data_IF_063845202336
#
_entry.id   IF_063845202336
#
_cell.length_a   1.000
_cell.length_b   1.000
_cell.length_c   1.000
_cell.angle_alpha   90.00
_cell.angle_beta   90.00
_cell.angle_gamma   90.00
#
_symmetry.space_group_name_H-M   'P 1'
#
loop_
_entity.id
_entity.type
_entity.pdbx_description
1 polymer ?
#
# COMPACT_ATOMS: atom_id res chain seq x y z
N UNK A 1 -64.26 23.09 12.28
CA UNK A 1 -62.92 23.27 12.52
C UNK A 1 -62.14 21.90 12.89
N UNK A 2 -62.65 20.74 13.07
CA UNK A 2 -61.99 19.41 13.32
C UNK A 2 -60.82 18.99 11.93
N UNK A 3 -61.38 18.70 11.00
CA UNK A 3 -61.35 18.04 9.90
C UNK A 3 -59.70 18.77 9.10
N UNK A 4 -59.52 19.93 9.02
CA UNK A 4 -58.70 20.63 8.91
C UNK A 4 -57.39 20.90 9.56
N UNK A 5 -57.41 20.65 10.57
CA UNK A 5 -56.31 20.19 11.65
C UNK A 5 -55.87 19.29 11.15
N UNK A 6 -56.32 17.63 11.41
CA UNK A 6 -56.01 16.83 10.68
C UNK A 6 -55.27 16.02 9.43
N UNK A 7 -55.94 17.17 8.57
CA UNK A 7 -55.07 17.13 7.29
C UNK A 7 -53.82 17.72 7.19
N UNK A 8 -53.57 18.97 7.91
CA UNK A 8 -52.15 19.11 8.19
C UNK A 8 -51.00 18.45 8.62
N UNK A 9 -51.70 17.76 10.04
CA UNK A 9 -50.92 16.69 10.95
C UNK A 9 -50.13 15.69 9.55
N UNK A 10 -51.57 15.22 8.76
CA UNK A 10 -51.04 14.08 8.35
C UNK A 10 -50.43 14.39 6.49
N UNK A 11 -50.14 16.14 6.47
CA UNK A 11 -49.26 16.33 5.21
C UNK A 11 -47.84 16.14 6.08
N UNK A 12 -48.17 16.80 6.90
CA UNK A 12 -46.39 16.69 7.72
C UNK A 12 -46.04 15.50 8.24
N UNK A 13 -46.52 14.40 8.83
CA UNK A 13 -46.30 13.27 8.15
C UNK A 13 -45.88 12.39 7.55
N UNK A 14 -46.64 12.80 5.74
CA UNK A 14 -45.86 12.24 4.95
C UNK A 14 -44.83 12.96 4.27
N UNK A 15 -44.41 14.21 4.81
CA UNK A 15 -42.72 15.03 4.21
C UNK A 15 -41.99 14.34 5.02
N UNK A 16 -41.91 13.64 6.23
CA UNK A 16 -41.03 13.44 7.29
C UNK A 16 -40.71 12.18 6.96
N UNK A 17 -41.13 11.72 5.61
CA UNK A 17 -40.58 9.87 6.11
C UNK A 17 -39.36 9.80 4.46
N UNK A 18 -38.65 11.12 4.09
CA UNK A 18 -37.58 10.53 3.11
C UNK A 18 -35.97 11.35 3.66
N UNK A 19 -36.42 10.75 4.96
CA UNK A 19 -34.60 10.49 5.22
C UNK A 19 -34.33 9.64 4.44
N UNK A 20 -33.74 9.47 3.23
CA UNK A 20 -32.48 7.88 2.30
C UNK A 20 -31.20 8.60 3.40
N UNK A 21 -31.42 7.50 4.54
CA UNK A 21 -30.05 7.22 4.62
C UNK A 21 -29.33 6.54 3.33
N UNK A 22 -28.22 7.68 2.86
CA UNK A 22 -27.66 6.86 2.06
C UNK A 22 -26.21 5.62 2.76
N UNK A 23 -26.04 4.80 2.09
CA UNK A 23 -25.28 4.03 2.45
C UNK A 23 -23.81 4.21 1.87
N UNK A 24 -22.62 3.97 3.11
CA UNK A 24 -21.35 4.31 2.29
C UNK A 24 -20.94 3.28 1.69
N UNK A 25 -20.33 4.02 0.51
CA UNK A 25 -19.87 2.92 -0.42
C UNK A 25 -19.55 3.49 -1.82
N UNK A 26 -19.28 2.22 -2.97
CA UNK A 26 -19.06 3.19 -4.40
C UNK A 26 -19.62 1.92 -4.88
N UNK A 27 -20.17 2.99 -6.25
CA UNK A 27 -21.15 2.03 -6.36
C UNK A 27 -21.52 2.48 -8.47
N UNK A 28 -21.88 1.19 -9.25
CA UNK A 28 -21.47 1.87 -10.45
C UNK A 28 -23.00 2.84 -10.90
N UNK A 29 -23.06 3.16 -12.01
CA UNK A 29 -24.20 3.62 -12.66
C UNK A 29 -25.36 2.53 -13.12
N UNK A 30 -26.53 2.67 -12.75
CA UNK A 30 -27.74 2.02 -12.77
C UNK A 30 -27.33 0.51 -14.12
N UNK A 31 -27.26 1.08 -14.63
CA UNK A 31 -27.22 0.67 -16.47
C UNK A 31 -25.76 0.11 -16.72
N UNK A 32 -24.77 0.27 -15.83
CA UNK A 32 -23.12 -0.78 -16.04
C UNK A 32 -22.76 -1.57 -15.06
N UNK A 33 -22.60 -2.45 -15.65
CA UNK A 33 -22.30 -4.17 -15.54
C UNK A 33 -20.84 -3.74 -14.45
N UNK A 34 -20.43 -3.59 -15.29
CA UNK A 34 -18.29 -3.25 -14.72
C UNK A 34 -17.95 -1.97 -15.39
N UNK A 35 -16.82 -1.83 -14.64
CA UNK A 35 -15.89 -0.87 -15.24
C UNK A 35 -14.70 -1.23 -15.10
N UNK A 36 -13.82 -0.81 -16.09
CA UNK A 36 -12.32 -0.30 -15.98
C UNK A 36 -11.94 0.57 -15.62
N UNK A 37 -10.98 0.86 -14.57
CA UNK A 37 -10.64 1.86 -14.10
C UNK A 37 -8.96 2.00 -14.49
N UNK A 38 -7.96 2.11 -15.09
CA UNK A 38 -6.85 2.20 -14.92
C UNK A 38 -6.30 2.76 -13.74
N UNK A 39 -4.57 2.25 -13.56
CA UNK A 39 -3.87 2.86 -12.27
C UNK A 39 -2.88 2.89 -12.38
N UNK A 40 -1.87 3.62 -11.75
CA UNK A 40 -0.43 3.98 -11.82
C UNK A 40 0.59 2.86 -10.55
N UNK A 41 1.16 2.31 -11.35
CA UNK A 41 1.85 1.21 -11.03
C UNK A 41 3.38 1.79 -10.38
N UNK A 42 3.25 2.01 -9.20
CA UNK A 42 4.19 2.34 -8.18
C UNK A 42 5.11 1.69 -7.59
N UNK A 43 6.19 0.94 -7.63
CA UNK A 43 6.68 -0.31 -6.29
C UNK A 43 5.65 -0.98 -6.25
N UNK A 44 4.54 -1.38 -7.28
CA UNK A 44 3.52 -2.37 -7.21
C UNK A 44 2.54 -2.35 -6.14
N UNK A 45 2.43 -0.64 -5.97
CA UNK A 45 1.39 0.33 -4.97
C UNK A 45 0.25 0.57 -6.13
N UNK A 46 -0.63 0.42 -6.01
CA UNK A 46 -2.33 0.76 -6.68
C UNK A 46 -1.97 2.23 -6.45
N UNK A 47 -2.50 3.09 -7.50
CA UNK A 47 -2.29 4.10 -7.32
C UNK A 47 -3.68 5.31 -8.60
N UNK A 48 -4.87 5.69 -8.27
CA UNK A 48 -5.87 6.00 -8.76
C UNK A 48 -5.78 7.32 -8.70
N UNK A 49 -6.67 8.08 -9.47
CA UNK A 49 -6.96 9.61 -9.35
C UNK A 49 -8.71 9.41 -8.96
N UNK A 50 -8.83 10.33 -8.11
CA UNK A 50 -10.46 10.32 -7.32
C UNK A 50 -10.17 11.89 -6.89
N UNK A 51 -11.98 12.52 -7.46
CA UNK A 51 -11.87 13.79 -6.88
C UNK A 51 -12.81 13.45 -5.28
N UNK A 52 -12.78 14.60 -4.67
CA UNK A 52 -13.09 14.78 -3.19
C UNK A 52 -14.08 15.72 -3.72
N UNK A 53 -15.87 15.17 -3.72
CA UNK A 53 -16.98 16.40 -3.92
C UNK A 53 -16.73 16.80 -5.43
N UNK A 54 -16.66 17.63 -5.45
CA UNK A 54 -16.59 18.88 -7.13
C UNK A 54 -14.99 18.75 -6.98
N UNK A 55 -13.72 18.64 -6.80
CA UNK A 55 -12.31 19.08 -7.06
C UNK A 55 -12.06 18.38 -8.27
N UNK A 56 -10.77 18.81 -8.60
CA UNK A 56 -9.81 18.39 -9.39
C UNK A 56 -9.45 16.65 -8.58
N UNK A 57 -9.25 15.62 -9.93
CA UNK A 57 -8.36 14.57 -9.19
C UNK A 57 -7.15 14.46 -8.37
N UNK A 58 -7.19 13.91 -7.83
CA UNK A 58 -5.97 13.78 -7.05
C UNK A 58 -5.65 12.48 -6.82
N UNK A 59 -4.19 12.07 -6.50
CA UNK A 59 -3.81 10.92 -6.24
C UNK A 59 -4.15 10.00 -4.63
N UNK A 60 -4.67 8.69 -5.16
CA UNK A 60 -4.91 8.08 -3.63
C UNK A 60 -4.50 6.47 -4.23
N UNK A 61 -3.60 6.03 -3.28
CA UNK A 61 -3.60 4.31 -2.87
C UNK A 61 -4.73 4.06 -2.47
N UNK A 62 -4.44 2.65 -3.81
CA UNK A 62 -6.12 1.90 -3.39
C UNK A 62 -5.62 0.65 -2.34
N UNK A 63 -6.32 0.57 -0.72
CA UNK A 63 -5.12 -0.10 0.44
C UNK A 63 -6.24 -1.09 1.00
N UNK A 64 -6.93 -2.12 0.64
CA UNK A 64 -7.30 -3.65 1.77
C UNK A 64 -6.70 -3.73 2.87
N UNK A 65 -5.30 -3.33 3.32
CA UNK A 65 -4.68 -2.83 4.65
C UNK A 65 -5.79 -1.63 5.84
N UNK A 66 -6.28 -0.95 5.10
CA UNK A 66 -6.84 0.05 5.99
C UNK A 66 -8.83 0.36 6.07
N UNK A 67 -9.12 0.19 7.17
CA UNK A 67 -10.65 0.89 7.32
C UNK A 67 -11.16 1.67 6.93
N UNK A 68 -10.78 3.02 6.76
CA UNK A 68 -11.08 4.47 6.65
C UNK A 68 -10.31 4.67 5.41
N UNK A 69 -11.05 6.05 4.25
CA UNK A 69 -10.52 6.42 3.78
C UNK A 69 -9.57 7.54 3.97
N UNK A 70 -8.33 8.21 3.83
CA UNK A 70 -7.69 9.36 5.16
C UNK A 70 -7.21 10.28 3.89
N UNK A 71 -7.03 11.13 3.91
CA UNK A 71 -5.97 12.09 3.35
C UNK A 71 -5.10 12.93 4.12
N UNK A 72 -3.92 12.82 3.94
CA UNK A 72 -2.52 12.91 4.30
C UNK A 72 -2.32 14.60 5.09
N UNK A 73 -3.54 15.73 4.93
CA UNK A 73 -2.71 17.22 4.54
C UNK A 73 -4.25 17.50 4.96
N UNK A 74 -4.24 18.09 6.00
CA UNK A 74 -5.67 18.90 6.51
C UNK A 74 -5.07 20.25 5.78
N UNK A 75 -4.38 20.99 5.42
CA UNK A 75 -4.32 21.87 4.47
C UNK A 75 -5.19 21.90 3.23
N UNK A 76 -4.85 20.45 2.40
CA UNK A 76 -5.46 20.47 1.13
C UNK A 76 -7.15 19.91 1.92
N UNK A 77 -6.79 19.33 2.79
CA UNK A 77 -8.91 19.36 3.41
C UNK A 77 -9.50 20.59 3.36
N UNK A 78 -8.34 21.81 3.77
CA UNK A 78 -9.35 22.94 3.77
C UNK A 78 -8.95 24.03 2.88
N UNK A 79 -8.16 23.39 1.42
CA UNK A 79 -8.17 24.49 0.12
C UNK A 79 -9.82 22.99 -0.45
N UNK A 80 -10.09 22.20 -0.17
CA UNK A 80 -11.37 21.43 -0.45
C UNK A 80 -12.34 21.77 0.22
N UNK A 81 -12.68 22.43 0.68
CA UNK A 81 -13.73 23.11 1.67
C UNK A 81 -14.49 22.19 2.44
N UNK A 82 -13.63 21.10 3.04
CA UNK A 82 -13.79 19.80 3.84
C UNK A 82 -14.87 20.21 5.06
N UNK A 83 -16.08 19.59 5.29
CA UNK A 83 -16.39 20.09 6.71
C UNK A 83 -16.12 18.99 8.15
N UNK A 84 -15.62 19.42 9.03
CA UNK A 84 -15.08 19.02 10.40
C UNK A 84 -15.84 18.58 11.05
N UNK A 85 -16.39 17.02 11.36
CA UNK A 85 -17.09 17.07 12.80
C UNK A 85 -16.30 17.02 14.13
N UNK A 86 -15.37 16.25 14.33
CA UNK A 86 -14.64 16.20 15.27
C UNK A 86 -13.51 15.91 15.13
N UNK A 87 -12.59 16.07 16.34
CA UNK A 87 -11.15 15.53 15.97
C UNK A 87 -10.67 14.31 16.77
N UNK A 88 -9.75 13.15 16.39
CA UNK A 88 -9.51 12.07 17.11
C UNK A 88 -7.84 12.10 16.75
N UNK A 89 -7.19 11.36 17.76
CA UNK A 89 -6.11 10.58 17.71
C UNK A 89 -6.04 9.58 17.33
N UNK A 90 -5.27 8.90 16.44
CA UNK A 90 -4.71 7.79 15.96
C UNK A 90 -3.30 7.38 16.56
N UNK A 91 -3.09 5.85 16.74
CA UNK A 91 -2.08 5.66 17.33
C UNK A 91 -1.31 4.93 16.28
N UNK A 92 0.23 6.15 15.58
CA UNK A 92 1.08 5.45 14.61
C UNK A 92 0.98 3.46 14.21
N UNK A 93 1.45 2.98 13.32
CA UNK A 93 1.63 1.36 13.61
C UNK A 93 3.38 1.39 14.09
N UNK A 94 4.02 2.25 14.31
CA UNK A 94 4.94 2.33 15.75
C UNK A 94 4.78 2.12 17.04
N UNK A 95 3.32 2.41 16.93
CA UNK A 95 2.71 1.98 18.66
C UNK A 95 3.17 2.97 19.41
N UNK A 96 4.27 4.19 19.05
CA UNK A 96 4.24 5.32 20.09
C UNK A 96 3.89 6.46 19.44
N UNK A 97 3.68 6.43 17.96
CA UNK A 97 3.18 8.17 17.70
C UNK A 97 1.54 8.42 17.65
N UNK A 98 1.54 9.48 18.05
CA UNK A 98 -0.19 9.98 18.10
C UNK A 98 -0.11 10.71 17.32
N UNK A 99 -1.28 10.22 16.02
CA UNK A 99 -1.52 10.98 14.84
C UNK A 99 -2.89 12.00 15.23
N UNK A 100 -2.47 13.42 14.82
CA UNK A 100 -4.48 14.04 15.06
C UNK A 100 -4.97 13.90 13.60
N UNK A 101 -5.56 13.86 13.74
CA UNK A 101 -6.75 13.87 12.51
C UNK A 101 -8.02 14.47 12.66
N UNK A 102 -8.53 15.11 11.46
CA UNK A 102 -9.93 15.71 11.93
C UNK A 102 -11.13 14.31 11.00
N UNK A 103 -12.31 14.01 11.25
CA UNK A 103 -13.21 13.41 11.04
C UNK A 103 -13.97 14.19 9.89
N UNK A 104 -13.86 14.68 8.93
CA UNK A 104 -15.00 14.59 7.42
C UNK A 104 -15.93 14.04 7.06
N UNK A 105 -17.26 13.94 7.58
CA UNK A 105 -17.98 13.13 7.30
C UNK A 105 -19.10 13.73 5.68
N UNK A 106 -19.52 12.28 5.35
CA UNK A 106 -20.21 12.87 3.92
C UNK A 106 -20.19 13.32 2.81
N UNK A 107 -18.68 13.00 2.68
CA UNK A 107 -18.00 13.52 1.00
C UNK A 107 -18.71 12.37 0.23
N UNK A 108 -18.37 12.77 -1.12
CA UNK A 108 -18.25 11.83 -2.07
C UNK A 108 -16.82 11.77 -2.38
N UNK A 109 -16.38 10.55 -2.77
CA UNK A 109 -15.28 10.50 -3.39
C UNK A 109 -15.37 10.00 -5.14
N UNK A 110 -15.29 10.47 -6.11
CA UNK A 110 -15.81 10.35 -7.56
C UNK A 110 -15.04 9.67 -8.35
N UNK A 111 -14.75 8.67 -9.31
CA UNK A 111 -13.86 8.42 -10.03
C UNK A 111 -14.20 8.07 -11.08
N UNK A 112 -13.90 8.75 -12.53
CA UNK A 112 -15.05 8.27 -13.37
C UNK A 112 -15.91 7.03 -14.15
N UNK A 113 -17.31 7.57 -13.82
CA UNK A 113 -18.45 6.30 -13.69
C UNK A 113 -18.53 5.21 -12.53
N UNK A 114 -18.05 5.74 -11.57
CA UNK A 114 -17.95 5.02 -10.50
C UNK A 114 -18.20 5.98 -8.98
N UNK A 115 -19.12 6.38 -8.39
CA UNK A 115 -19.33 7.31 -7.76
C UNK A 115 -19.47 6.58 -6.01
N UNK A 116 -18.75 7.03 -5.54
CA UNK A 116 -17.97 7.14 -4.15
C UNK A 116 -19.27 7.89 -3.06
N UNK A 117 -20.21 7.59 -2.37
CA UNK A 117 -21.08 8.42 -1.77
C UNK A 117 -21.67 8.39 -0.33
N UNK A 118 -21.48 9.06 0.29
CA UNK A 118 -21.81 9.13 1.93
C UNK A 118 -20.28 8.61 2.34
N UNK A 119 -19.12 8.98 2.11
CA UNK A 119 -17.66 8.58 2.33
C UNK A 119 -17.63 9.13 3.67
N UNK A 120 -16.77 8.94 4.13
CA UNK A 120 -16.12 9.47 5.60
C UNK A 120 -14.88 9.33 5.26
N UNK A 121 -14.51 10.66 5.47
CA UNK A 121 -13.14 11.05 5.35
C UNK A 121 -12.22 11.07 6.34
N UNK A 122 -10.77 10.51 7.07
CA UNK A 122 -10.13 11.01 7.84
C UNK A 122 -8.63 11.67 7.63
N UNK A 123 -8.47 12.84 8.11
CA UNK A 123 -8.01 14.00 7.35
C UNK A 123 -6.91 14.15 8.60
N UNK A 124 -5.58 13.74 8.51
CA UNK A 124 -4.24 14.03 9.15
C UNK A 124 -4.04 15.57 9.32
N UNK A 125 -3.64 16.24 10.61
CA UNK A 125 -3.24 17.39 11.04
C UNK A 125 -1.87 17.76 9.50
N UNK A 126 -1.26 16.75 9.66
CA UNK A 126 0.29 16.95 9.18
C UNK A 126 0.46 15.46 8.24
N UNK A 127 1.08 15.60 7.26
CA UNK A 127 1.54 14.51 6.67
C UNK A 127 2.59 13.68 7.47
N UNK A 128 2.48 12.31 7.88
CA UNK A 128 3.33 12.14 8.67
C UNK A 128 3.95 10.51 8.32
N UNK A 129 3.33 10.24 6.86
CA UNK A 129 3.65 9.04 6.09
C UNK A 129 4.79 9.44 4.65
N UNK A 130 4.81 10.53 4.36
CA UNK A 130 5.59 11.03 3.19
C UNK A 130 5.54 10.50 2.09
N UNK A 131 4.80 9.34 2.07
CA UNK A 131 5.00 9.05 0.44
C UNK A 131 5.25 9.31 -0.92
N UNK A 132 4.93 10.39 -0.88
CA UNK A 132 5.31 11.63 -1.83
C UNK A 132 6.94 11.61 -2.23
N UNK A 133 7.66 11.18 -0.92
CA UNK A 133 9.25 11.21 -0.97
C UNK A 133 9.54 9.87 -1.13
N UNK A 134 8.95 8.75 -0.89
CA UNK A 134 9.19 7.65 -1.00
C UNK A 134 8.61 6.89 -2.65
N UNK A 135 8.16 7.34 -2.98
CA UNK A 135 7.17 7.36 -4.61
C UNK A 135 7.96 8.13 -5.64
N UNK A 136 8.47 8.95 -5.27
CA UNK A 136 8.78 10.47 -6.24
C UNK A 136 8.08 10.79 -6.79
N UNK A 137 5.90 10.58 -6.43
CA UNK A 137 5.54 11.39 -6.70
C UNK A 137 4.05 11.83 -6.06
N UNK A 138 3.61 13.05 -5.79
CA UNK A 138 2.49 13.34 -5.50
C UNK A 138 1.45 11.92 -5.12
N UNK A 139 1.31 11.74 -3.82
CA UNK A 139 0.54 10.91 -3.45
C UNK A 139 -0.56 11.63 -1.92
N UNK A 140 -1.83 11.88 -2.18
CA UNK A 140 -2.68 13.12 -1.10
C UNK A 140 -3.28 11.82 -0.09
N UNK A 141 -3.81 10.55 -0.73
CA UNK A 141 -4.71 9.69 0.61
C UNK A 141 -4.53 8.56 0.29
N UNK A 142 -5.49 7.78 1.35
CA UNK A 142 -5.81 6.38 0.97
C UNK A 142 -7.09 6.04 0.43
N UNK A 143 -7.37 5.28 -0.29
CA UNK A 143 -8.78 5.29 -0.12
C UNK A 143 -9.06 3.17 0.21
N UNK A 144 -10.00 3.45 1.27
CA UNK A 144 -9.65 1.42 2.11
C UNK A 144 -11.08 1.16 1.57
N UNK A 145 -11.67 0.28 3.15
CA UNK A 145 -12.40 -1.22 2.54
C UNK A 145 -13.98 -0.47 2.40
N UNK A 146 -14.43 0.84 1.90
CA UNK A 146 -15.64 1.03 1.36
C UNK A 146 -15.43 1.13 -0.01
N UNK A 147 -15.07 0.81 -0.87
CA UNK A 147 -14.15 0.39 -2.03
C UNK A 147 -14.54 -0.73 -2.21
N UNK A 148 -14.27 -1.63 -1.82
CA UNK A 148 -14.36 -3.22 -1.81
C UNK A 148 -15.76 -3.53 -1.23
N UNK A 149 -16.34 -3.03 -0.23
CA UNK A 149 -17.25 -3.90 0.31
C UNK A 149 -18.71 -4.16 -0.27
N UNK A 150 -19.13 -3.66 -1.60
CA UNK A 150 -20.19 -4.01 -1.64
C UNK A 150 -19.96 -5.40 -3.19
N UNK A 151 -18.88 -4.85 -3.75
CA UNK A 151 -18.63 -5.23 -5.37
C UNK A 151 -17.64 -5.97 -5.34
N UNK A 152 -17.28 -6.86 -6.41
CA UNK A 152 -15.68 -7.76 -6.66
C UNK A 152 -15.20 -6.75 -7.71
N UNK A 153 -14.26 -6.67 -6.76
CA UNK A 153 -12.83 -5.70 -7.34
C UNK A 153 -11.68 -6.74 -7.90
N UNK A 154 -11.71 -6.76 -9.22
CA UNK A 154 -10.46 -7.57 -10.23
C UNK A 154 -9.37 -6.86 -10.22
N UNK A 155 -8.41 -6.95 -9.36
CA UNK A 155 -6.94 -6.17 -9.95
C UNK A 155 -6.06 -7.34 -10.99
N UNK A 156 -5.46 -6.11 -12.27
CA UNK A 156 -4.41 -6.72 -12.61
C UNK A 156 -3.32 -6.08 -13.35
N UNK A 157 -2.38 -6.93 -12.77
CA UNK A 157 -1.43 -5.58 -12.48
C UNK A 157 -0.44 -5.98 -13.87
N UNK A 158 -0.42 -6.82 -14.19
CA UNK A 158 0.01 -7.22 -15.70
C UNK A 158 -0.42 -5.96 -16.49
N UNK A 159 -1.85 -5.44 -16.77
CA UNK A 159 -2.39 -4.29 -17.24
C UNK A 159 -2.61 -3.37 -16.85
N UNK A 160 -2.07 -3.27 -15.14
CA UNK A 160 -2.03 -1.72 -14.44
C UNK A 160 -4.43 -1.51 -14.37
N UNK A 161 -4.92 -2.32 -14.68
CA UNK A 161 -6.43 -2.25 -14.78
C UNK A 161 -7.22 -2.89 -13.41
N UNK A 162 -7.68 -1.87 -12.78
CA UNK A 162 -8.68 -2.79 -11.57
C UNK A 162 -10.31 -2.48 -12.66
N UNK A 163 -10.71 -3.72 -12.41
CA UNK A 163 -12.06 -3.92 -13.02
C UNK A 163 -13.22 -4.21 -11.77
N UNK A 164 -13.97 -3.13 -12.25
CA UNK A 164 -15.12 -3.06 -10.85
C UNK A 164 -16.50 -3.85 -11.21
N UNK A 165 -17.13 -4.35 -10.39
CA UNK A 165 -17.85 -5.59 -10.95
C UNK A 165 -19.62 -5.32 -10.11
N UNK A 166 -20.71 -4.77 -10.88
CA UNK A 166 -21.72 -4.98 -9.85
C UNK A 166 -21.90 -6.38 -9.53
N UNK A 167 -22.21 -6.65 -8.21
CA UNK A 167 -22.27 -7.46 -7.18
C UNK A 167 -23.12 -8.91 -7.88
N UNK A 168 -24.34 -7.87 -8.24
CA UNK A 168 -25.44 -9.02 -9.03
C UNK A 168 -25.01 -9.87 -10.20
N UNK A 169 -24.29 -9.33 -10.99
CA UNK A 169 -23.72 -9.67 -12.58
C UNK A 169 -22.42 -10.94 -11.88
N UNK A 170 -22.06 -10.38 -10.79
CA UNK A 170 -20.81 -11.47 -10.57
C UNK A 170 -21.12 -12.89 -10.04
N UNK A 171 -21.69 -13.77 -11.07
CA UNK A 171 -22.23 -14.73 -10.19
C UNK A 171 -21.23 -15.92 -10.33
N UNK A 172 -20.38 -16.30 -11.60
CA UNK A 172 -19.90 -17.23 -11.12
C UNK A 172 -18.04 -16.60 -10.91
N UNK A 173 -17.05 -17.57 -10.57
CA UNK A 173 -16.07 -17.77 -10.73
C UNK A 173 -15.19 -17.40 -12.59
N UNK A 174 -14.34 -16.33 -12.64
CA UNK A 174 -14.20 -16.47 -14.10
C UNK A 174 -12.79 -17.47 -14.57
N UNK A 175 -13.53 -17.83 -15.65
CA UNK A 175 -12.73 -19.04 -16.64
C UNK A 175 -11.08 -18.54 -16.02
N UNK A 176 -9.87 -19.74 -15.71
CA UNK A 176 -8.89 -19.38 -15.30
C UNK A 176 -8.40 -19.78 -14.32
N UNK A 177 -9.47 -18.53 -13.10
CA UNK A 177 -9.14 -18.25 -11.79
C UNK A 177 -9.52 -19.83 -10.66
N UNK A 178 -8.55 -20.05 -9.90
CA UNK A 178 -8.88 -20.40 -8.73
C UNK A 178 -9.26 -19.47 -7.45
N UNK A 179 -9.81 -20.13 -6.38
CA UNK A 179 -10.31 -19.30 -5.22
C UNK A 179 -10.15 -19.71 -3.89
N UNK A 180 -9.97 -19.16 -2.58
CA UNK A 180 -9.73 -19.67 -1.48
C UNK A 180 -10.65 -18.75 -0.31
N UNK A 181 -11.24 -18.88 0.70
CA UNK A 181 -11.88 -18.22 1.46
C UNK A 181 -10.87 -17.17 1.86
N UNK A 182 -11.78 -16.03 1.91
CA UNK A 182 -10.90 -14.49 2.43
C UNK A 182 -11.90 -13.85 3.68
N UNK A 183 -11.97 -14.41 4.75
CA UNK A 183 -12.64 -13.76 5.90
C UNK A 183 -12.38 -12.55 6.34
N UNK A 184 -13.77 -11.58 6.99
CA UNK A 184 -12.97 -10.57 6.74
C UNK A 184 -12.95 -10.21 8.37
N UNK A 185 -11.84 -9.98 8.74
CA UNK A 185 -12.30 -8.95 10.31
C UNK A 185 -12.04 -7.57 10.40
N UNK A 186 -12.62 -6.79 10.66
CA UNK A 186 -13.09 -5.31 11.13
C UNK A 186 -13.11 -4.92 9.87
N UNK A 187 -13.57 -5.35 8.48
CA UNK A 187 -12.84 -5.03 7.58
C UNK A 187 -12.11 -5.10 6.53
N UNK A 188 -10.80 -6.38 7.04
CA UNK A 188 -9.77 -6.12 6.60
C UNK A 188 -9.89 -7.64 6.01
N UNK A 189 -9.14 -8.15 4.68
CA UNK A 189 -9.38 -9.37 3.97
C UNK A 189 -7.91 -10.16 4.40
N UNK A 190 -8.22 -11.65 5.39
CA UNK A 190 -7.56 -12.32 5.47
C UNK A 190 -7.24 -13.64 4.82
N UNK A 191 -6.32 -14.02 4.60
CA UNK A 191 -6.11 -15.72 3.72
C UNK A 191 -5.30 -16.62 4.69
N UNK A 192 -5.31 -17.61 5.00
CA UNK A 192 -4.69 -18.91 4.71
C UNK A 192 -3.16 -19.26 4.01
N UNK A 193 -1.94 -18.63 4.19
CA UNK A 193 -0.70 -19.50 3.45
C UNK A 193 -0.26 -20.30 4.35
N UNK A 194 0.77 -21.21 3.65
CA UNK A 194 1.30 -21.93 4.24
C UNK A 194 3.02 -21.78 3.34
N UNK A 195 3.82 -20.95 5.30
CA UNK A 195 5.60 -21.17 4.50
C UNK A 195 6.44 -22.49 4.44
N UNK A 196 7.35 -22.71 4.33
CA UNK A 196 8.41 -23.22 4.33
C UNK A 196 9.82 -22.59 5.02
N UNK A 197 10.10 -23.29 6.15
CA UNK A 197 11.11 -22.29 6.80
C UNK A 197 12.87 -23.03 6.48
N UNK A 198 13.57 -22.55 6.95
CA UNK A 198 15.24 -22.69 6.69
C UNK A 198 15.25 -24.08 7.16
N UNK A 199 14.67 -24.94 8.05
CA UNK A 199 14.68 -25.99 9.05
C UNK A 199 14.11 -27.03 8.16
N UNK A 200 13.18 -26.40 7.22
CA UNK A 200 12.06 -27.55 6.56
C UNK A 200 11.02 -27.58 7.11
N UNK A 201 10.65 -27.04 8.08
CA UNK A 201 9.35 -27.12 8.67
C UNK A 201 8.40 -26.38 7.99
N UNK A 202 7.48 -26.37 8.11
CA UNK A 202 5.96 -26.16 7.41
C UNK A 202 5.04 -25.34 8.38
N UNK A 203 4.60 -24.38 8.45
CA UNK A 203 3.80 -23.61 9.19
C UNK A 203 3.01 -23.10 8.18
N UNK A 204 1.29 -22.89 8.68
CA UNK A 204 0.33 -22.66 8.17
C UNK A 204 0.40 -21.18 8.99
N UNK A 205 0.03 -19.75 8.28
CA UNK A 205 0.17 -18.67 8.73
C UNK A 205 -1.61 -17.79 8.25
N UNK A 206 -1.80 -16.95 9.13
CA UNK A 206 -3.16 -16.31 8.84
C UNK A 206 -2.35 -14.59 8.10
N UNK A 207 -2.91 -14.75 6.75
CA UNK A 207 -2.09 -13.00 6.08
C UNK A 207 -2.92 -12.33 6.16
N UNK A 208 -3.06 -10.80 6.60
CA UNK A 208 -3.57 -9.81 6.20
C UNK A 208 -3.30 -9.56 4.36
N UNK A 209 -4.75 -9.14 3.30
CA UNK A 209 -3.84 -9.35 1.90
C UNK A 209 -4.16 -7.47 2.37
N UNK A 210 -2.89 -7.31 1.86
CA UNK A 210 -2.35 -5.78 1.97
C UNK A 210 -2.09 -5.11 0.30
N UNK A 211 -2.70 -4.31 -0.34
CA UNK A 211 -2.32 -3.82 -1.44
C UNK A 211 -1.86 -2.66 -0.99
N UNK A 212 -1.30 -1.92 0.08
CA UNK A 212 -1.39 -0.82 0.22
C UNK A 212 0.37 -1.21 0.99
N UNK A 213 0.48 -2.17 1.03
CA UNK A 213 1.87 -2.51 1.44
C UNK A 213 2.92 -2.61 -0.27
N UNK A 214 4.17 -2.37 0.00
CA UNK A 214 4.92 -2.69 -1.05
C UNK A 214 5.73 -3.54 -0.98
N UNK A 215 6.01 -4.44 0.29
CA UNK A 215 6.83 -5.50 0.38
C UNK A 215 6.05 -6.72 -0.47
N UNK A 216 7.01 -7.89 -0.06
CA UNK A 216 6.26 -9.01 -0.38
C UNK A 216 5.47 -10.19 0.79
N UNK A 217 6.05 -10.48 1.89
CA UNK A 217 5.80 -11.16 2.52
C UNK A 217 6.42 -10.65 4.09
N UNK A 218 5.93 -9.91 5.11
CA UNK A 218 5.85 -9.84 6.34
C UNK A 218 5.43 -10.90 7.79
N UNK A 219 6.67 -11.41 8.64
CA UNK A 219 5.85 -11.64 9.42
C UNK A 219 6.55 -11.67 10.81
N UNK A 220 5.40 -11.92 11.43
CA UNK A 220 5.73 -10.95 12.92
C UNK A 220 6.07 -12.75 13.90
N UNK A 221 7.58 -12.29 14.21
CA UNK A 221 8.06 -13.37 14.89
C UNK A 221 6.79 -13.91 16.27
N UNK A 222 6.93 -12.42 17.32
CA UNK A 222 6.09 -12.15 17.98
C UNK A 222 5.14 -12.72 18.15
N UNK A 223 3.95 -13.11 17.49
CA UNK A 223 2.76 -13.78 16.91
C UNK A 223 2.75 -15.55 17.44
N UNK A 224 4.23 -16.15 17.19
CA UNK A 224 4.12 -17.42 17.57
C UNK A 224 5.66 -18.03 17.86
N UNK A 225 5.73 -18.44 18.96
CA UNK A 225 6.96 -19.75 18.77
C UNK A 225 7.60 -20.37 17.52
N UNK A 226 6.85 -20.68 16.86
CA UNK A 226 6.95 -21.40 15.56
C UNK A 226 7.37 -20.69 14.16
N UNK A 227 7.80 -19.29 14.34
CA UNK A 227 8.08 -18.28 12.99
C UNK A 227 9.50 -18.40 13.48
N UNK A 228 10.46 -18.97 12.51
CA UNK A 228 11.97 -18.74 12.80
C UNK A 228 12.28 -17.78 11.79
N UNK A 229 13.14 -17.40 11.87
CA UNK A 229 13.93 -16.50 11.60
C UNK A 229 15.36 -17.54 10.21
N UNK A 230 15.43 -16.80 9.75
CA UNK A 230 16.27 -17.16 8.48
C UNK A 230 17.72 -17.09 9.13
N UNK A 231 18.66 -18.22 8.75
CA UNK A 231 20.42 -18.18 9.30
C UNK A 231 20.67 -17.13 9.04
N UNK A 232 20.50 -16.47 7.42
CA UNK A 232 20.83 -15.38 6.94
C UNK A 232 20.15 -14.31 6.98
N UNK A 233 20.35 -12.99 8.09
CA UNK A 233 19.14 -11.72 7.58
C UNK A 233 19.67 -10.76 7.54
N UNK A 234 19.58 -9.49 7.05
CA UNK A 234 20.37 -8.20 6.91
C UNK A 234 18.87 -7.26 7.85
N UNK A 235 20.09 -6.16 8.58
CA UNK A 235 18.91 -5.31 9.06
C UNK A 235 18.57 -4.60 7.75
N UNK A 236 16.99 -4.08 7.98
CA UNK A 236 16.76 -2.78 6.71
C UNK A 236 15.51 -1.97 7.23
N UNK A 237 15.87 -0.96 6.80
CA UNK A 237 14.67 -0.46 6.98
C UNK A 237 13.13 -0.98 6.16
N UNK A 238 12.37 -1.30 6.72
CA UNK A 238 11.26 -1.71 6.26
C UNK A 238 10.26 -0.89 5.38
N UNK A 239 10.63 0.08 5.43
CA UNK A 239 9.33 1.03 4.92
C UNK A 239 8.54 1.91 6.40
N UNK A 240 7.71 3.10 5.36
CA UNK A 240 6.75 3.71 6.14
C UNK A 240 5.72 3.33 6.04
N UNK A 241 5.22 3.18 7.70
CA UNK A 241 3.78 2.95 7.83
C UNK A 241 3.02 4.45 8.25
N UNK A 242 1.33 4.35 8.58
CA UNK A 242 0.81 5.56 9.49
C UNK A 242 1.56 5.30 10.96
N UNK A 243 2.68 6.02 10.86
CA UNK A 243 2.61 7.10 12.16
C UNK A 243 4.36 6.84 12.40
N UNK A 244 5.09 6.10 11.48
CA UNK A 244 6.50 6.56 11.55
C UNK A 244 7.22 4.99 10.84
N UNK A 245 8.65 5.06 10.67
CA UNK A 245 9.41 4.32 9.77
C UNK A 245 9.41 2.89 10.21
N UNK A 246 9.62 1.57 9.76
CA UNK A 246 9.76 0.38 10.74
C UNK A 246 10.86 -0.44 10.24
N UNK A 247 11.14 -0.79 11.51
CA UNK A 247 12.48 -1.83 11.36
C UNK A 247 12.59 -2.90 11.74
N UNK A 248 13.48 -3.64 11.16
CA UNK A 248 13.89 -4.63 11.22
C UNK A 248 14.82 -5.66 10.67
N UNK A 249 14.18 -6.51 10.24
CA UNK A 249 15.44 -7.68 9.16
C UNK A 249 14.90 -8.28 8.13
N UNK A 250 15.28 -8.20 7.11
CA UNK A 250 15.33 -8.80 5.82
C UNK A 250 15.92 -10.41 5.68
N UNK A 251 15.08 -11.07 5.42
CA UNK A 251 16.08 -12.93 4.84
C UNK A 251 14.79 -13.30 4.06
N UNK A 252 15.39 -14.73 3.72
CA UNK A 252 15.00 -15.50 2.58
C UNK A 252 14.30 -16.69 2.93
N UNK A 253 12.61 -16.72 2.68
CA UNK A 253 12.00 -18.36 3.22
C UNK A 253 12.16 -18.93 2.03
N UNK A 254 12.03 -20.24 1.78
CA UNK A 254 12.22 -21.18 0.89
C UNK A 254 10.99 -21.19 0.08
N UNK A 255 10.02 -21.15 0.46
CA UNK A 255 8.42 -21.24 -0.34
C UNK A 255 7.43 -20.48 0.42
N UNK A 256 6.87 -19.92 -0.05
CA UNK A 256 4.99 -19.73 0.20
C UNK A 256 3.81 -20.25 -0.82
N UNK A 257 2.89 -21.31 -0.35
CA UNK A 257 1.72 -21.44 -0.50
C UNK A 257 0.17 -20.75 -0.15
N UNK A 258 0.18 -20.39 -1.10
CA UNK A 258 -1.38 -19.75 -0.79
C UNK A 258 -2.89 -20.44 -2.56
N UNK A 259 -3.24 -21.05 -1.51
CA UNK A 259 -4.42 -22.38 -2.91
C UNK A 259 -2.89 -23.52 -3.25
N UNK A 260 -3.08 -22.90 -4.36
CA UNK A 260 -1.87 -23.65 -5.49
C UNK A 260 -0.77 -23.24 -6.19
N UNK A 261 -1.21 -21.40 -5.78
CA UNK A 261 0.46 -20.80 -5.78
C UNK A 261 1.03 -21.62 -5.07
N UNK A 262 2.83 -21.54 -5.33
CA UNK A 262 3.98 -21.31 -4.73
C UNK A 262 4.82 -20.67 -5.44
N UNK A 263 5.50 -19.77 -4.22
CA UNK A 263 6.09 -18.75 -4.58
C UNK A 263 7.47 -19.50 -3.82
N UNK A 264 8.87 -19.54 -4.43
CA UNK A 264 10.15 -19.78 -4.02
C UNK A 264 10.76 -18.90 -3.89
N UNK A 265 11.78 -18.93 -3.05
CA UNK A 265 13.46 -17.93 -2.56
C UNK A 265 12.75 -16.88 -1.82
N UNK A 266 11.62 -16.47 -1.67
CA UNK A 266 10.66 -15.17 -1.57
C UNK A 266 11.39 -14.37 -0.23
N UNK A 267 11.61 -13.30 -0.44
CA UNK A 267 11.91 -11.77 0.19
C UNK A 267 10.79 -11.98 1.68
N UNK A 268 11.55 -11.97 2.69
CA UNK A 268 10.31 -11.54 3.87
C UNK A 268 11.14 -10.92 4.42
N UNK A 269 10.31 -9.71 5.02
CA UNK A 269 10.56 -9.13 6.04
C UNK A 269 10.18 -9.32 7.83
N UNK A 270 10.78 -8.85 8.04
CA UNK A 270 10.44 -9.52 9.97
C UNK A 270 10.56 -8.01 10.29
N UNK A 271 9.36 -7.85 11.14
CA UNK A 271 9.57 -6.77 11.79
C UNK A 271 10.19 -6.18 12.94
N UNK A 272 10.73 -5.48 14.32
CA UNK A 272 10.87 -5.67 15.11
C UNK A 272 9.81 -5.41 16.23
N UNK A 273 9.29 -6.28 17.19
CA UNK A 273 8.23 -5.95 17.71
C UNK A 273 7.71 -4.64 17.99
N UNK A 274 6.59 -4.27 18.57
CA UNK A 274 6.27 -3.02 18.42
C UNK A 274 5.16 -3.12 19.67
N UNK A 275 4.29 -1.53 20.02
CA UNK A 275 3.26 -1.96 21.08
C UNK A 275 2.09 -1.97 20.23
N UNK A 276 2.26 -2.08 18.78
CA UNK A 276 1.33 -2.59 17.78
C UNK A 276 1.26 -4.13 18.15
N UNK A 277 1.89 -5.12 18.30
CA UNK A 277 1.92 -6.59 18.52
C UNK A 277 0.99 -7.17 19.43
N UNK A 278 0.41 -6.46 20.43
CA UNK A 278 -0.67 -7.40 21.23
C UNK A 278 -1.72 -7.00 20.19
N UNK A 279 -2.00 -5.79 19.70
CA UNK A 279 -3.07 -5.80 18.90
C UNK A 279 -2.98 -7.03 17.60
N UNK A 280 -1.78 -7.14 16.74
CA UNK A 280 -1.43 -8.00 16.02
C UNK A 280 -2.33 -9.15 16.33
N UNK A 281 -1.49 -9.96 17.75
CA UNK A 281 -2.30 -10.94 18.47
C UNK A 281 -3.01 -11.24 18.69
N UNK A 282 -3.78 -10.71 19.17
CA UNK A 282 -5.57 -10.57 19.21
C UNK A 282 -6.10 -10.86 17.78
N UNK A 283 -6.07 -10.24 16.66
CA UNK A 283 -6.67 -10.88 15.34
C UNK A 283 -5.94 -11.92 15.04
N UNK A 284 -4.89 -12.47 15.69
CA UNK A 284 -4.56 -14.41 15.67
C UNK A 284 -3.76 -13.92 13.52
N UNK A 285 -3.48 -12.85 13.88
CA UNK A 285 -2.36 -12.34 12.54
C UNK A 285 -1.50 -13.09 12.39
N UNK A 286 -0.21 -13.77 11.66
CA UNK A 286 0.41 -14.15 11.86
C UNK A 286 1.25 -13.43 10.66
N UNK A 287 1.20 -12.31 9.57
CA UNK A 287 1.93 -11.59 9.16
C UNK A 287 0.81 -10.96 7.89
N UNK A 288 1.42 -10.30 7.04
CA UNK A 288 0.97 -9.26 6.03
C UNK A 288 1.52 -10.09 4.37
N UNK A 289 0.67 -10.17 3.36
CA UNK A 289 0.89 -10.36 1.97
C UNK A 289 1.12 -9.16 1.23
N UNK A 290 1.96 -8.76 0.94
CA UNK A 290 2.08 -7.28 0.39
C UNK A 290 1.64 -7.24 -1.09
N UNK A 291 2.46 -6.24 -1.80
CA UNK A 291 2.05 -6.03 -3.24
C UNK A 291 3.21 -6.86 -3.75
N UNK A 292 4.51 -6.72 -3.71
CA UNK A 292 4.88 -7.71 -4.27
C UNK A 292 4.82 -8.69 -4.82
N UNK A 293 3.96 -9.45 -3.73
CA UNK A 293 3.57 -10.95 -4.05
C UNK A 293 2.47 -10.96 -4.93
N UNK A 294 1.35 -9.97 -4.77
CA UNK A 294 -0.12 -9.96 -5.23
C UNK A 294 0.40 -9.09 -6.81
N UNK A 295 1.21 -8.59 -6.86
CA UNK A 295 1.27 -7.73 -8.10
C UNK A 295 1.95 -8.99 -9.67
N UNK A 296 2.66 -10.52 -8.81
CA UNK A 296 2.55 -11.50 -9.43
C UNK A 296 1.97 -12.41 -9.93
N UNK A 297 0.40 -11.83 -9.60
CA UNK A 297 -1.20 -12.74 -9.82
C UNK A 297 -1.75 -11.59 -10.24
N UNK A 298 -2.82 -12.14 -10.76
CA UNK A 298 -4.57 -11.35 -11.12
C UNK A 298 -5.60 -11.76 -10.24
N UNK A 299 -5.96 -10.64 -9.21
CA UNK A 299 -6.32 -11.29 -7.97
C UNK A 299 -7.56 -10.77 -8.50
N UNK A 300 -9.10 -11.18 -7.43
CA UNK A 300 -10.28 -10.82 -7.67
C UNK A 300 -10.54 -10.72 -6.14
N UNK A 301 -10.93 -9.89 -4.97
CA UNK A 301 -11.08 -9.40 -4.14
C UNK A 301 -12.72 -9.41 -3.92
N UNK A 302 -13.52 -10.41 -3.07
CA UNK A 302 -15.15 -10.47 -3.03
C UNK A 302 -15.36 -10.47 -1.84
N UNK A 303 -15.50 -9.00 -1.20
CA UNK A 303 -15.47 -8.98 0.12
C UNK A 303 -17.07 -9.65 0.87
N UNK A 304 -18.33 -9.17 -0.28
CA UNK A 304 -19.88 -10.08 -0.03
C UNK A 304 -19.54 -11.20 -0.10
N UNK A 305 -18.71 -12.12 -1.12
CA UNK A 305 -18.91 -13.49 -0.49
C UNK A 305 -17.57 -14.40 0.36
N UNK A 306 -16.84 -13.54 1.04
CA UNK A 306 -15.75 -13.63 1.00
C UNK A 306 -14.15 -14.64 0.70
N UNK A 307 -14.61 -14.22 -0.66
CA UNK A 307 -13.41 -15.08 -1.62
C UNK A 307 -12.36 -14.33 -1.99
N UNK A 308 -11.15 -14.81 -1.96
CA UNK A 308 -10.06 -14.39 -2.81
C UNK A 308 -10.00 -15.42 -4.25
N UNK A 309 -10.09 -14.71 -5.31
CA UNK A 309 -10.05 -15.27 -6.43
C UNK A 309 -8.60 -14.42 -7.07
N UNK A 310 -7.57 -15.96 -7.58
CA UNK A 310 -6.39 -16.05 -8.00
C UNK A 310 -6.19 -16.37 -9.14
N UNK A 311 -5.03 -16.28 -9.86
CA UNK A 311 -4.75 -16.51 -11.89
C UNK A 311 -2.76 -16.08 -11.15
N UNK A 312 -2.39 -16.94 -12.18
CA UNK A 312 -0.65 -16.24 -11.99
C UNK A 312 -1.00 -15.24 -13.21
N UNK A 313 0.10 -14.31 -12.76
CA UNK A 313 0.45 -13.30 -13.46
C UNK A 313 1.26 -13.32 -14.39
N UNK A 314 1.77 -12.70 -15.42
CA UNK A 314 3.24 -12.20 -16.10
C UNK A 314 4.72 -12.83 -15.45
N UNK A 315 4.78 -12.09 -14.51
CA UNK A 315 5.45 -12.00 -13.26
C UNK A 315 6.17 -13.12 -12.28
N UNK A 316 4.76 -14.21 -12.43
CA UNK A 316 4.93 -15.21 -11.40
C UNK A 316 6.00 -16.08 -11.41
N UNK A 317 6.62 -16.09 -12.07
CA UNK A 317 8.04 -16.73 -12.21
C UNK A 317 9.17 -15.85 -12.19
N UNK A 318 8.85 -14.50 -12.29
CA UNK A 318 10.41 -13.75 -11.83
C UNK A 318 11.43 -13.52 -10.22
N UNK A 319 12.34 -14.37 -10.43
CA UNK A 319 12.92 -14.45 -9.06
C UNK A 319 12.93 -13.10 -7.84
N UNK A 320 13.01 -13.22 -6.96
CA UNK A 320 12.31 -12.19 -5.51
C UNK A 320 13.60 -11.79 -5.51
N UNK A 321 14.05 -10.41 -6.22
CA UNK A 321 15.60 -9.76 -5.68
C UNK A 321 15.33 -8.97 -4.35
N UNK A 322 16.54 -8.38 -3.61
CA UNK A 322 16.48 -7.48 -2.79
C UNK A 322 17.72 -7.00 -3.07
N UNK A 323 17.42 -5.43 -2.71
CA UNK A 323 18.85 -4.43 -3.17
C UNK A 323 20.22 -5.11 -2.74
N UNK A 324 20.76 -4.82 -3.88
CA UNK A 324 22.28 -5.50 -3.96
C UNK A 324 23.36 -4.32 -3.65
N UNK A 325 22.62 -2.86 -3.77
CA UNK A 325 23.77 -1.79 -3.31
C UNK A 325 23.57 -1.45 -1.84
N UNK A 326 22.54 -1.99 -1.22
CA UNK A 326 22.53 -1.23 0.36
C UNK A 326 22.36 -0.09 0.24
N UNK A 327 21.90 1.25 -0.65
CA UNK A 327 21.44 1.88 -0.60
C UNK A 327 19.93 2.64 -0.96
N UNK A 328 19.03 3.07 0.19
CA UNK A 328 17.73 3.45 0.42
C UNK A 328 17.30 4.61 -0.18
N UNK A 329 17.04 5.08 -1.24
CA UNK A 329 16.55 6.32 -1.76
C UNK A 329 14.87 6.66 -1.45
N UNK A 330 15.26 8.30 -1.36
CA UNK A 330 14.21 8.89 -1.35
C UNK A 330 13.95 10.33 -2.08
N UNK A 331 12.92 10.62 -3.20
CA UNK A 331 12.86 11.84 -3.12
C UNK A 331 12.71 13.10 -2.11
N UNK A 332 13.20 14.29 -2.75
CA UNK A 332 13.37 15.36 -2.30
C UNK A 332 11.51 16.34 -2.65
N UNK A 333 10.68 16.87 -1.94
CA UNK A 333 9.91 17.85 -1.95
C UNK A 333 9.88 18.70 -2.63
N UNK A 334 10.59 18.36 -3.87
CA UNK A 334 10.99 19.72 -4.97
C UNK A 334 9.90 19.80 -5.89
N UNK A 335 10.25 20.45 -6.78
CA UNK A 335 9.08 20.54 -8.43
C UNK A 335 10.46 19.55 -9.06
N UNK A 336 11.64 20.09 -9.31
CA UNK A 336 12.54 18.89 -10.00
C UNK A 336 12.56 17.47 -9.42
N UNK A 337 12.64 16.67 -9.82
CA UNK A 337 12.88 15.29 -9.94
C UNK A 337 14.58 15.48 -8.86
N UNK A 338 14.72 15.30 -7.53
CA UNK A 338 16.05 15.28 -6.80
C UNK A 338 16.07 13.84 -5.62
N UNK A 339 17.00 13.24 -6.06
CA UNK A 339 16.79 12.02 -4.99
C UNK A 339 17.38 11.87 -4.24
N UNK A 340 18.15 11.44 -3.10
CA UNK A 340 18.78 11.53 -1.87
C UNK A 340 18.77 9.94 -1.33
N UNK A 341 20.43 10.01 -0.77
CA UNK A 341 20.71 8.36 -0.35
C UNK A 341 19.92 8.87 1.32
N UNK A 342 18.61 8.35 1.44
CA UNK A 342 17.66 7.97 2.92
C UNK A 342 18.78 7.54 3.96
N UNK A 343 18.58 6.10 3.58
CA UNK A 343 19.58 5.01 4.63
C UNK A 343 20.31 4.33 3.85
N UNK A 344 21.98 4.12 4.64
CA UNK A 344 23.19 2.95 3.93
C UNK A 344 23.54 2.43 4.65
N UNK A 345 23.01 0.85 4.16
CA UNK A 345 23.13 -0.65 5.15
C UNK A 345 25.19 -0.50 5.03
N UNK A 346 25.45 -0.44 6.10
CA UNK A 346 26.59 -0.81 6.71
C UNK A 346 27.37 -1.96 6.44
N UNK A 347 28.28 -2.08 5.24
CA UNK A 347 29.39 -3.26 4.79
C UNK A 347 28.65 -3.29 3.76
N UNK A 348 27.74 -2.36 2.94
CA UNK A 348 27.03 -2.69 1.69
C UNK A 348 28.11 -2.32 0.11
N UNK A 349 28.09 -2.80 -0.75
CA UNK A 349 28.97 -2.34 -1.80
C UNK A 349 28.80 -0.81 -1.92
N UNK A 350 28.02 -0.35 -1.45
CA UNK A 350 28.03 1.29 -1.76
C UNK A 350 28.86 2.04 -0.74
N UNK A 351 28.17 1.20 0.30
CA UNK A 351 29.16 1.73 1.78
C UNK A 351 30.63 1.73 1.59
N UNK A 352 31.42 0.49 1.11
CA UNK A 352 32.39 0.03 0.41
C UNK A 352 33.38 1.58 -0.43
N UNK A 353 32.61 1.81 -1.36
CA UNK A 353 32.71 3.00 -2.07
C UNK A 353 32.77 4.18 -1.80
N UNK A 354 32.17 4.46 -0.58
CA UNK A 354 32.06 5.63 0.31
C UNK A 354 30.91 6.85 -0.37
N UNK A 355 29.65 5.98 -0.17
CA UNK A 355 28.50 6.60 -0.14
C UNK A 355 28.46 6.99 1.21
N UNK A 356 27.72 8.12 1.06
CA UNK A 356 26.97 7.97 2.42
C UNK A 356 25.22 8.82 2.42
N UNK A 357 24.82 8.63 3.99
CA UNK A 357 23.46 8.99 4.00
C UNK A 357 23.52 11.05 3.60
N UNK A 358 22.69 11.42 3.00
CA UNK A 358 21.77 12.87 2.66
C UNK A 358 23.23 12.73 1.26
N UNK A 359 23.89 11.86 0.36
CA UNK A 359 24.44 12.56 -0.51
C UNK A 359 23.08 12.16 -1.81
N UNK A 360 23.38 13.01 -2.47
CA UNK A 360 22.21 13.42 -3.46
C UNK A 360 22.50 12.74 -4.91
N UNK A 361 21.85 12.19 -5.56
CA UNK A 361 22.32 11.28 -7.02
C UNK A 361 21.70 12.56 -7.77
N UNK A 362 22.84 12.87 -8.69
CA UNK A 362 23.15 13.81 -9.77
C UNK A 362 22.94 13.16 -11.22
N UNK A 363 23.80 11.86 -11.01
CA UNK A 363 22.95 10.82 -12.39
C UNK A 363 23.39 9.48 -12.14
N UNK A 364 23.17 8.81 -13.15
CA UNK A 364 23.09 7.26 -13.16
C UNK A 364 23.60 6.58 -14.64
N UNK A 365 24.66 6.05 -14.37
CA UNK A 365 25.62 5.25 -15.21
C UNK A 365 25.74 6.58 -16.53
N UNK A 366 25.85 7.98 -16.33
CA UNK A 366 25.61 8.88 -17.31
C UNK A 366 24.29 10.12 -17.51
N UNK A 367 23.52 9.15 -17.26
CA UNK A 367 22.30 9.93 -17.29
C UNK A 367 21.65 10.68 -16.11
N UNK A 368 21.47 11.81 -16.53
CA UNK A 368 20.76 12.93 -15.80
C UNK A 368 19.63 12.57 -14.74
N UNK A 369 19.46 12.67 -13.40
CA UNK A 369 18.98 12.39 -12.46
C UNK A 369 16.94 12.41 -12.89
N UNK A 370 17.00 13.61 -13.70
CA UNK A 370 15.72 14.04 -14.23
C UNK A 370 15.21 13.38 -15.20
N UNK A 371 15.99 11.85 -16.14
CA UNK A 371 15.33 11.25 -16.77
C UNK A 371 15.08 10.10 -15.86
N UNK A 372 15.20 10.14 -14.76
CA UNK A 372 14.78 8.53 -14.22
C UNK A 372 13.71 8.65 -13.19
N UNK A 373 12.86 7.61 -13.35
CA UNK A 373 12.10 7.14 -12.23
C UNK A 373 12.62 6.80 -11.35
N UNK A 374 12.34 7.00 -9.65
CA UNK A 374 12.72 6.19 -8.70
C UNK A 374 12.75 5.02 -8.36
N UNK A 375 11.30 4.52 -8.70
CA UNK A 375 11.31 3.27 -9.30
C UNK A 375 12.22 2.21 -9.99
N UNK A 376 12.33 3.32 -11.17
CA UNK A 376 13.38 3.25 -12.21
C UNK A 376 14.91 2.41 -11.79
N UNK A 377 15.82 3.45 -10.87
CA UNK A 377 16.94 3.62 -10.07
C UNK A 377 16.49 2.31 -8.68
N UNK A 378 15.82 2.11 -7.97
CA UNK A 378 15.60 1.17 -7.14
C UNK A 378 15.63 -0.54 -8.09
N UNK A 379 14.84 -0.65 -9.27
CA UNK A 379 15.04 -1.75 -10.23
C UNK A 379 16.62 -2.22 -10.33
N UNK A 380 17.33 -1.26 -11.18
CA UNK A 380 18.59 -1.59 -11.47
C UNK A 380 19.71 -1.50 -9.88
N UNK A 381 19.02 -0.97 -9.45
CA UNK A 381 20.19 -1.52 -7.59
C UNK A 381 19.65 -2.85 -7.48
N UNK A 382 18.59 -3.84 -7.31
CA UNK A 382 18.59 -4.97 -6.84
C UNK A 382 18.21 -5.59 -8.64
N UNK A 383 19.02 -5.39 -9.77
CA UNK A 383 18.61 -5.62 -10.94
C UNK A 383 19.68 -6.98 -11.11
N UNK A 384 20.99 -7.29 -11.04
CA UNK A 384 21.72 -8.48 -11.46
C UNK A 384 23.05 -8.26 -10.75
N UNK A 385 23.65 -9.51 -9.61
CA UNK A 385 24.65 -9.74 -8.83
C UNK A 385 25.68 -9.37 -10.12
N UNK A 386 26.88 -8.92 -9.46
CA UNK A 386 28.07 -8.64 -10.35
C UNK A 386 27.64 -7.21 -11.06
N UNK A 387 26.73 -6.88 -11.61
CA UNK A 387 26.45 -5.63 -12.40
C UNK A 387 26.79 -4.34 -12.02
N UNK A 388 27.93 -4.11 -12.62
CA UNK A 388 28.21 -2.02 -12.32
C UNK A 388 27.48 -1.14 -12.09
N UNK A 389 27.26 -0.34 -11.71
CA UNK A 389 26.66 0.46 -11.62
C UNK A 389 27.25 2.29 -10.89
N UNK A 390 27.48 2.83 -11.96
CA UNK A 390 28.08 4.60 -11.63
C UNK A 390 27.17 5.83 -11.10
N UNK A 391 27.17 6.02 -10.06
CA UNK A 391 25.99 7.07 -9.27
C UNK A 391 27.50 8.33 -9.65
N UNK A 392 27.37 9.69 -9.79
CA UNK A 392 27.65 10.61 -9.46
C UNK A 392 26.56 11.33 -8.24
N UNK A 393 26.98 12.14 -7.53
CA UNK A 393 26.58 12.61 -6.18
C UNK A 393 26.98 13.94 -5.98
N UNK A 394 26.47 14.52 -5.52
CA UNK A 394 26.53 16.01 -4.49
C UNK A 394 26.76 15.14 -3.42
N UNK A 395 27.99 16.07 -2.20
CA UNK A 395 28.01 15.99 -0.79
C UNK A 395 28.11 16.61 -0.59
N UNK A 396 27.34 17.79 0.11
CA UNK A 396 27.41 18.56 1.11
C UNK A 396 28.67 18.49 2.29
N UNK A 397 29.46 19.03 2.73
CA UNK A 397 30.90 19.31 3.91
C UNK A 397 30.87 20.85 4.35
N UNK A 398 29.95 20.96 5.17
CA UNK A 398 30.30 21.98 5.57
C UNK A 398 29.84 23.30 4.35
N UNK A 399 30.44 24.52 3.96
CA UNK A 399 29.53 25.50 3.11
C UNK A 399 30.65 24.91 1.65
N UNK A 400 31.06 23.66 1.49
CA UNK A 400 31.38 23.38 0.05
C UNK A 400 30.56 21.72 -0.60
N UNK A 401 30.32 22.26 -1.22
CA UNK A 401 29.63 21.00 -2.47
C UNK A 401 30.58 20.34 -2.90
N UNK A 402 31.04 19.20 -2.97
CA UNK A 402 31.43 18.50 -3.59
C UNK A 402 30.68 17.43 -4.58
N UNK A 403 31.16 17.50 -6.00
CA UNK A 403 30.64 16.25 -7.12
C UNK A 403 31.69 15.09 -6.89
N UNK A 404 31.27 13.90 -6.52
CA UNK A 404 31.89 12.58 -6.75
C UNK A 404 30.97 11.32 -7.27
N UNK A 405 32.44 10.50 -7.94
CA UNK A 405 31.53 9.38 -8.59
C UNK A 405 32.20 8.36 -7.78
N UNK A 406 30.84 7.66 -7.87
CA UNK A 406 31.03 5.91 -7.54
C UNK A 406 30.71 5.32 -8.13
N UNK A 407 31.60 4.28 -7.94
CA UNK A 407 31.05 2.91 -8.81
C UNK A 407 30.92 1.51 -7.58
N UNK A 408 29.88 1.39 -7.79
CA UNK A 408 28.81 0.11 -7.20
C UNK A 408 29.13 -0.83 -8.09
N UNK A 409 29.73 -1.94 -7.16
CA UNK A 409 29.18 -3.39 -8.30
C UNK A 409 28.45 -4.41 -6.76
N UNK A 410 26.85 -4.49 -7.83
CA UNK A 410 25.74 -4.69 -6.80
C UNK A 410 26.14 -6.50 -6.45
N UNK A 411 25.85 -6.65 -5.51
CA UNK A 411 26.04 -7.71 -4.47
C UNK A 411 25.12 -8.36 -4.00
N UNK A 412 24.70 -9.48 -4.54
CA UNK A 412 23.35 -10.55 -3.52
C UNK A 412 24.17 -10.57 -2.18
N UNK A 413 22.88 -10.27 -1.04
CA UNK A 413 23.69 -10.54 0.16
C UNK A 413 22.70 -11.44 0.69
N UNK A 414 21.54 -12.02 0.19
CA UNK A 414 20.45 -12.73 1.01
C UNK A 414 20.22 -13.62 -0.70
#
# INVERSE_FOLDING_TARGET
MGAQKYLFILIFILYAQVGHSQVPGFFLDENTRRMDIPFLGYSDLIIIQASINDSEPINFILDTGVKANLLFSKTLGDELDLFYSRKLNLMGADGKSILSASISPNNQINIPGLDGIAQTILVLDEDFIGLDKVLGIPVHGVIGYEFFKFNPVKIDYDRNIITFYRSTVFKRRPFGYRSIDMPLVNGKPYINGVIRQADGSSLTVKLLVDTGANHGLLLNVETSDKILLPETVLESDLGTSLGGDLSGVVGRLSRLKIGRLRFKRLITSFPDPTEFSDIIIETGRQGTLGSDILSRTRIILDYTREKFYYQKGEKFNVPFEFDMSGIALRALPTEDKRFYVHHLRKGSPADKVGVREGDEIISVNGIPVEFWELTSIIELLRSEDGKKVKIDIIRQSGQVLMTLTKNITLRRQI
#
